data_IF_588590433283
#
_entry.id   IF_588590433283
#
_cell.length_a   1.000
_cell.length_b   1.000
_cell.length_c   1.000
_cell.angle_alpha   90.00
_cell.angle_beta   90.00
_cell.angle_gamma   90.00
#
_symmetry.space_group_name_H-M   'P 1'
#
loop_
_entity.id
_entity.type
_entity.pdbx_description
1 polymer ?
#
# COMPACT_ATOMS: atom_id res chain seq x y z
N UNK A 1 15.65 -3.39 13.83
CA UNK A 1 16.39 -2.36 13.07
C UNK A 1 16.19 -3.40 11.92
N UNK A 2 17.20 -4.21 11.84
CA UNK A 2 17.27 -5.05 10.39
C UNK A 2 16.36 -6.00 9.90
N UNK A 3 15.34 -6.43 10.68
CA UNK A 3 14.48 -7.29 10.62
C UNK A 3 13.05 -6.57 9.52
N UNK A 4 12.98 -5.44 10.26
CA UNK A 4 11.86 -4.25 9.49
C UNK A 4 12.16 -3.73 7.81
N UNK A 5 13.25 -2.97 8.07
CA UNK A 5 13.53 -3.06 6.55
C UNK A 5 14.38 -4.07 5.64
N UNK A 6 14.57 -5.23 6.37
CA UNK A 6 14.66 -6.47 5.23
C UNK A 6 13.09 -6.76 4.66
N UNK A 7 11.87 -6.57 5.82
CA UNK A 7 10.78 -7.31 5.41
C UNK A 7 10.20 -6.11 4.35
N UNK A 8 10.22 -4.97 4.93
CA UNK A 8 10.06 -3.89 3.47
C UNK A 8 10.32 -3.99 1.94
N UNK A 9 11.35 -4.41 2.30
CA UNK A 9 12.07 -4.52 0.88
C UNK A 9 12.07 -5.97 0.37
N UNK A 10 11.49 -6.74 0.92
CA UNK A 10 10.96 -7.86 0.34
C UNK A 10 9.49 -7.29 0.09
N UNK A 11 8.55 -6.92 0.48
CA UNK A 11 7.64 -6.47 0.30
C UNK A 11 7.29 -5.56 -0.90
N UNK A 12 8.30 -4.57 -0.98
CA UNK A 12 8.88 -3.73 -2.35
C UNK A 12 8.83 -5.06 -3.42
N UNK A 13 10.09 -6.20 -3.70
CA UNK A 13 10.13 -6.72 -4.49
C UNK A 13 8.84 -7.32 -4.86
N UNK A 14 8.24 -7.92 -3.86
CA UNK A 14 7.41 -8.62 -4.23
C UNK A 14 5.74 -8.12 -4.93
N UNK A 15 5.83 -6.53 -4.35
CA UNK A 15 4.73 -5.59 -5.36
C UNK A 15 5.31 -5.28 -6.75
N UNK A 16 6.68 -4.92 -6.76
CA UNK A 16 7.65 -5.14 -8.22
C UNK A 16 6.93 -6.30 -9.01
N UNK A 17 6.91 -7.44 -8.52
CA UNK A 17 7.33 -8.60 -9.04
C UNK A 17 5.24 -8.71 -9.65
N UNK A 18 4.19 -8.67 -8.87
CA UNK A 18 3.49 -8.31 -8.99
C UNK A 18 2.91 -7.28 -10.21
N UNK A 19 3.35 -6.50 -10.43
CA UNK A 19 2.97 -4.82 -11.50
C UNK A 19 3.59 -5.31 -12.92
N UNK A 20 4.98 -6.47 -13.00
CA UNK A 20 5.53 -6.66 -14.26
C UNK A 20 4.63 -8.30 -14.69
N UNK A 21 3.93 -8.81 -13.91
CA UNK A 21 3.32 -9.63 -14.24
C UNK A 21 1.93 -9.38 -14.73
N UNK A 22 1.21 -8.37 -14.18
CA UNK A 22 0.06 -7.52 -14.66
C UNK A 22 0.59 -6.95 -16.25
N UNK A 23 1.74 -6.22 -16.04
CA UNK A 23 2.19 -5.60 -17.49
C UNK A 23 1.99 -6.24 -18.38
N UNK A 24 2.50 -7.80 -18.07
CA UNK A 24 3.18 -9.08 -19.28
C UNK A 24 1.26 -9.36 -19.64
N UNK A 25 0.53 -9.37 -19.07
CA UNK A 25 -0.87 -9.70 -19.26
C UNK A 25 -1.47 -8.58 -19.90
N UNK A 26 -1.54 -7.70 -19.44
CA UNK A 26 -2.03 -6.60 -19.93
C UNK A 26 -1.78 -6.33 -21.90
N UNK A 27 -0.19 -6.41 -21.91
CA UNK A 27 0.20 -6.39 -23.50
C UNK A 27 -0.16 -7.67 -24.37
N UNK A 28 -0.31 -9.15 -23.31
CA UNK A 28 -0.93 -10.45 -24.55
C UNK A 28 -2.35 -10.00 -24.41
N UNK A 29 -3.53 -9.28 -23.63
CA UNK A 29 -4.69 -9.00 -23.78
C UNK A 29 -4.74 -7.88 -24.82
N UNK A 30 -4.24 -7.20 -25.04
CA UNK A 30 -4.36 -5.95 -26.20
C UNK A 30 -3.78 -6.20 -27.29
N UNK A 31 -3.14 -7.31 -27.35
CA UNK A 31 -2.67 -8.13 -28.84
C UNK A 31 -4.04 -8.57 -28.80
N UNK A 32 -4.50 -9.82 -28.28
CA UNK A 32 -5.70 -10.17 -29.07
C UNK A 32 -6.75 -9.67 -29.10
N UNK A 33 -7.41 -8.22 -28.36
CA UNK A 33 -8.38 -7.28 -28.25
C UNK A 33 -7.55 -6.82 -29.78
N UNK A 34 -6.75 -6.28 -30.17
CA UNK A 34 -6.29 -6.01 -31.58
C UNK A 34 -5.99 -7.17 -32.57
N UNK A 35 -6.40 -8.11 -32.81
CA UNK A 35 -6.15 -9.14 -33.37
C UNK A 35 -7.82 -9.44 -33.78
N UNK A 36 -8.74 -9.34 -33.03
CA UNK A 36 -10.21 -9.71 -32.62
C UNK A 36 -10.44 -8.22 -33.56
N UNK A 37 -10.34 -7.29 -33.16
CA UNK A 37 -10.73 -6.22 -33.86
C UNK A 37 -10.40 -6.27 -35.52
N UNK A 38 -9.39 -6.22 -35.86
CA UNK A 38 -9.07 -6.42 -36.86
C UNK A 38 -9.73 -7.38 -37.79
N UNK A 39 -10.05 -8.38 -37.07
CA UNK A 39 -10.79 -9.67 -38.08
C UNK A 39 -12.36 -8.80 -37.87
N UNK A 40 -13.01 -8.08 -36.95
CA UNK A 40 -14.15 -7.34 -36.83
C UNK A 40 -13.98 -6.21 -38.26
N UNK A 41 -13.04 -5.62 -38.52
CA UNK A 41 -12.92 -4.81 -38.99
C UNK A 41 -13.01 -5.41 -40.73
N UNK A 42 -12.07 -6.53 -41.02
CA UNK A 42 -12.01 -7.33 -42.28
C UNK A 42 -13.56 -7.62 -42.96
N UNK A 43 -14.49 -8.18 -41.98
CA UNK A 43 -15.71 -8.92 -41.91
C UNK A 43 -16.61 -7.74 -42.45
N UNK A 44 -16.43 -6.42 -41.54
CA UNK A 44 -17.09 -4.88 -41.69
C UNK A 44 -17.15 -4.65 -43.27
N UNK A 45 -15.61 -4.52 -43.70
CA UNK A 45 -15.32 -4.13 -44.91
C UNK A 45 -15.83 -5.01 -46.09
N UNK A 46 -15.77 -6.37 -46.16
CA UNK A 46 -16.09 -7.50 -46.56
C UNK A 46 -18.09 -7.28 -47.01
N UNK A 47 -18.86 -6.76 -46.10
CA UNK A 47 -20.06 -6.68 -45.67
C UNK A 47 -20.40 -5.79 -46.79
N UNK A 48 -19.66 -4.23 -46.53
CA UNK A 48 -19.73 -3.36 -47.15
C UNK A 48 -19.81 -3.46 -48.90
N UNK A 49 -18.88 -4.23 -48.77
CA UNK A 49 -18.25 -4.45 -50.25
C UNK A 49 -19.16 -5.20 -51.31
N UNK A 50 -19.73 -6.24 -50.32
CA UNK A 50 -20.71 -6.55 -51.07
C UNK A 50 -22.19 -5.76 -51.21
N UNK A 51 -22.08 -4.93 -51.00
CA UNK A 51 -23.38 -4.04 -51.11
C UNK A 51 -24.43 -4.30 -50.34
N UNK A 52 -24.01 -4.83 -49.13
CA UNK A 52 -25.45 -5.10 -47.75
C UNK A 52 -25.30 -4.04 -47.22
N UNK A 53 -26.82 -3.68 -46.34
CA UNK A 53 -26.71 -2.57 -45.43
C UNK A 53 -25.64 -3.00 -44.53
N UNK A 54 -25.17 -2.02 -43.90
CA UNK A 54 -24.41 -2.17 -42.80
C UNK A 54 -25.08 -2.81 -41.96
N UNK A 55 -24.93 -4.02 -41.52
CA UNK A 55 -24.82 -5.08 -39.71
C UNK A 55 -24.13 -5.30 -38.76
N UNK A 56 -24.46 -5.28 -37.69
CA UNK A 56 -23.48 -5.29 -37.07
C UNK A 56 -22.72 -6.33 -36.10
N UNK A 57 -21.57 -6.29 -36.90
CA UNK A 57 -20.97 -7.41 -36.53
C UNK A 57 -20.11 -7.85 -35.19
N UNK A 58 -20.98 -8.92 -34.92
CA UNK A 58 -20.68 -9.60 -33.49
C UNK A 58 -19.36 -10.68 -33.66
N UNK A 59 -18.04 -10.80 -33.03
CA UNK A 59 -17.67 -11.86 -32.71
C UNK A 59 -17.58 -12.53 -31.45
N UNK A 60 -18.48 -13.85 -31.64
CA UNK A 60 -18.31 -14.61 -30.19
C UNK A 60 -17.17 -15.91 -30.23
N UNK A 61 -16.78 -16.50 -29.03
CA UNK A 61 -16.49 -17.86 -29.03
C UNK A 61 -17.59 -18.84 -29.57
N UNK A 62 -16.58 -19.94 -30.45
CA UNK A 62 -17.63 -20.80 -30.85
C UNK A 62 -18.41 -21.74 -29.56
N UNK A 63 -18.42 -21.50 -28.42
CA UNK A 63 -18.36 -22.28 -27.30
C UNK A 63 -18.65 -21.63 -26.33
N UNK A 64 -18.73 -20.52 -26.08
CA UNK A 64 -19.34 -19.82 -25.47
C UNK A 64 -20.04 -18.52 -24.82
N UNK A 65 -20.62 -17.84 -23.90
CA UNK A 65 -21.64 -16.95 -23.43
C UNK A 65 -21.15 -15.40 -23.82
N UNK A 66 -20.21 -15.18 -24.23
CA UNK A 66 -19.33 -14.00 -24.67
C UNK A 66 -20.34 -13.28 -26.01
N UNK A 67 -21.79 -12.25 -25.70
CA UNK A 67 -21.37 -11.55 -26.58
C UNK A 67 -21.08 -10.77 -27.28
N UNK A 68 -19.92 -10.09 -26.68
CA UNK A 68 -18.64 -9.78 -27.97
C UNK A 68 -17.60 -9.54 -27.24
N UNK A 69 -16.72 -10.54 -27.90
CA UNK A 69 -14.79 -10.63 -27.64
C UNK A 69 -14.64 -9.78 -27.46
N UNK A 70 -14.55 -8.63 -28.20
CA UNK A 70 -13.77 -7.34 -28.34
C UNK A 70 -14.26 -6.86 -26.78
N UNK A 71 -15.47 -6.46 -26.58
CA UNK A 71 -15.76 -5.77 -25.10
C UNK A 71 -15.14 -6.52 -24.10
N UNK A 72 -15.40 -7.96 -24.10
CA UNK A 72 -14.78 -8.82 -22.97
C UNK A 72 -13.07 -8.46 -22.70
N UNK A 73 -12.78 -8.23 -23.91
CA UNK A 73 -11.17 -8.39 -23.59
C UNK A 73 -10.59 -6.74 -23.16
N UNK A 74 -11.71 -5.67 -23.58
CA UNK A 74 -11.55 -3.93 -23.01
C UNK A 74 -11.90 -3.78 -21.92
N UNK A 75 -12.98 -4.80 -21.01
CA UNK A 75 -13.35 -4.97 -19.88
C UNK A 75 -12.31 -5.43 -18.97
N UNK A 76 -11.38 -6.83 -19.49
CA UNK A 76 -10.84 -7.61 -18.51
C UNK A 76 -9.54 -6.63 -18.83
N UNK A 77 -8.66 -5.85 -19.81
CA UNK A 77 -7.78 -4.86 -19.80
C UNK A 77 -7.86 -3.88 -18.45
N UNK A 78 -9.45 -3.09 -18.45
CA UNK A 78 -9.87 -2.28 -17.88
C UNK A 78 -9.51 -2.94 -16.08
N UNK A 79 -9.88 -3.74 -16.06
CA UNK A 79 -9.72 -4.68 -14.46
C UNK A 79 -8.28 -5.02 -14.37
N UNK A 80 -7.30 -5.30 -15.39
CA UNK A 80 -6.18 -5.59 -14.93
C UNK A 80 -5.18 -4.02 -14.40
N UNK A 81 -6.01 -2.90 -15.50
CA UNK A 81 -5.05 -1.54 -15.23
C UNK A 81 -5.75 -1.25 -13.38
N UNK A 82 -7.21 -1.34 -13.23
CA UNK A 82 -6.99 -1.10 -11.85
C UNK A 82 -6.53 -1.68 -10.89
N UNK A 83 -6.26 -2.93 -11.09
CA UNK A 83 -5.13 -3.89 -9.73
C UNK A 83 -3.74 -3.51 -10.04
N UNK A 84 -3.69 -3.07 -11.38
CA UNK A 84 -2.55 -2.29 -11.55
C UNK A 84 -2.13 -1.10 -10.56
N UNK A 85 -3.26 -0.29 -11.02
CA UNK A 85 -2.78 1.21 -10.20
C UNK A 85 -3.17 1.16 -8.82
N UNK A 86 -3.96 -0.18 -7.95
CA UNK A 86 -4.28 -0.40 -6.49
C UNK A 86 -2.67 -0.68 -6.02
N UNK A 87 -1.94 -1.47 -6.39
CA UNK A 87 -0.30 -2.23 -6.24
C UNK A 87 0.60 -1.28 -6.16
N UNK A 88 0.16 -0.15 -7.22
CA UNK A 88 1.40 0.78 -7.41
C UNK A 88 1.06 1.80 -6.29
N UNK A 89 -0.25 2.25 -5.60
CA UNK A 89 -0.22 2.73 -5.01
C UNK A 89 0.01 2.35 -3.42
N UNK A 90 -0.19 1.01 -3.03
CA UNK A 90 0.44 0.46 -2.02
C UNK A 90 2.07 0.35 -1.76
N UNK A 91 2.89 -0.15 -3.53
CA UNK A 91 3.91 0.21 -3.43
C UNK A 91 4.83 1.74 -3.27
N UNK A 92 4.02 2.59 -3.46
CA UNK A 92 4.23 4.04 -3.05
C UNK A 92 4.33 4.21 -2.06
N UNK A 93 3.66 3.46 -0.46
CA UNK A 93 3.71 3.60 0.79
C UNK A 93 4.49 3.29 1.53
N UNK A 94 4.72 1.92 0.23
CA UNK A 94 6.74 0.94 1.06
C UNK A 94 7.45 1.49 0.41
N UNK A 95 7.99 2.55 -0.27
CA UNK A 95 9.14 2.77 -0.73
C UNK A 95 9.00 4.49 0.59
N UNK A 96 7.67 4.94 0.73
CA UNK A 96 7.74 5.82 1.32
C UNK A 96 8.61 5.57 3.23
N UNK A 97 7.86 4.30 3.51
CA UNK A 97 8.01 3.90 4.41
C UNK A 97 9.72 3.39 4.75
N UNK A 98 10.37 3.01 3.69
CA UNK A 98 11.68 2.47 3.46
C UNK A 98 12.51 4.06 3.84
N UNK A 99 12.28 4.52 3.10
CA UNK A 99 13.15 6.40 2.67
C UNK A 99 12.74 6.59 4.20
N UNK A 100 11.97 6.97 5.14
CA UNK A 100 11.42 7.44 6.49
C UNK A 100 12.33 6.77 7.38
N UNK A 101 12.64 5.42 7.39
CA UNK A 101 13.52 4.55 8.24
C UNK A 101 14.67 4.71 7.78
N UNK A 102 15.26 4.72 6.62
CA UNK A 102 16.36 5.12 6.10
C UNK A 102 17.17 6.72 6.45
N UNK A 103 16.08 7.72 6.63
CA UNK A 103 16.52 9.00 7.03
C UNK A 103 16.47 8.85 8.93
N UNK A 104 15.33 8.32 9.50
CA UNK A 104 15.17 8.37 10.65
C UNK A 104 16.79 7.45 11.44
N UNK A 105 17.68 6.35 10.45
CA UNK A 105 18.55 5.31 11.16
C UNK A 105 19.46 6.57 10.33
N UNK A 106 19.59 7.34 10.06
CA UNK A 106 20.57 8.61 9.20
C UNK A 106 20.81 9.39 10.09
N UNK A 107 19.31 10.20 10.83
CA UNK A 107 19.74 10.93 11.67
C UNK A 107 19.87 11.10 13.09
N UNK A 108 19.48 9.46 13.42
CA UNK A 108 19.26 9.33 14.64
C UNK A 108 20.13 8.05 15.52
N UNK A 109 20.53 7.11 14.06
CA UNK A 109 21.54 6.19 14.30
C UNK A 109 20.74 5.07 15.41
N UNK A 110 21.39 4.77 16.33
CA UNK A 110 20.57 3.40 17.22
C UNK A 110 19.75 4.83 18.45
N UNK A 111 19.70 5.78 18.48
CA UNK A 111 18.69 6.31 19.31
C UNK A 111 17.27 6.09 18.76
N UNK A 112 16.81 5.82 17.81
CA UNK A 112 15.51 5.13 17.02
C UNK A 112 15.56 3.98 16.84
N UNK A 113 14.47 3.04 17.37
CA UNK A 113 14.72 2.11 17.19
C UNK A 113 12.61 1.48 16.57
N UNK A 114 12.51 0.79 16.42
CA UNK A 114 11.18 0.21 15.47
C UNK A 114 10.62 -0.47 16.45
N UNK A 115 9.88 -0.40 16.76
CA UNK A 115 9.03 -1.77 17.36
C UNK A 115 7.71 -2.04 16.44
N UNK A 116 7.33 -3.51 15.98
CA UNK A 116 6.96 -3.58 14.90
C UNK A 116 5.52 -4.73 16.16
N UNK A 117 4.77 -4.03 16.05
CA UNK A 117 3.31 -4.68 17.10
C UNK A 117 2.24 -6.40 16.24
N UNK A 118 2.16 -7.44 16.83
CA UNK A 118 1.92 -8.19 16.38
C UNK A 118 0.31 -8.27 15.42
N UNK A 119 0.06 -6.84 15.41
CA UNK A 119 -1.50 -6.56 14.56
C UNK A 119 -0.64 -5.96 13.13
N UNK A 120 0.47 -5.54 12.95
CA UNK A 120 1.32 -5.24 12.02
C UNK A 120 1.62 -3.70 11.70
N UNK A 121 1.51 -2.93 12.95
CA UNK A 121 1.99 -1.44 13.17
C UNK A 121 2.99 -1.38 13.53
N UNK A 122 3.54 -0.34 13.43
CA UNK A 122 4.88 -0.40 13.73
C UNK A 122 4.87 1.35 15.03
N UNK A 123 5.89 1.34 15.90
CA UNK A 123 6.14 2.48 16.91
C UNK A 123 7.66 2.37 16.62
N UNK A 124 7.70 3.61 16.24
CA UNK A 124 8.83 4.07 16.26
C UNK A 124 9.22 5.05 17.89
N UNK A 125 10.07 4.68 19.10
CA UNK A 125 11.11 4.60 20.05
C UNK A 125 12.36 5.56 20.18
N UNK A 126 12.25 6.72 20.32
CA UNK A 126 13.20 7.33 20.50
C UNK A 126 13.96 7.27 22.12
N UNK A 127 14.91 6.95 22.24
CA UNK A 127 15.64 7.33 23.39
C UNK A 127 17.50 7.73 22.93
N UNK A 128 17.45 8.48 23.65
CA UNK A 128 18.91 9.38 23.60
C UNK A 128 19.13 9.68 25.39
N UNK A 129 20.53 9.67 25.44
CA UNK A 129 20.71 10.29 26.94
C UNK A 129 20.28 11.51 27.49
N UNK A 130 19.49 12.57 26.74
CA UNK A 130 19.14 14.01 27.17
C UNK A 130 17.27 13.04 27.55
N UNK A 131 16.40 12.19 26.77
CA UNK A 131 15.40 12.27 27.44
C UNK A 131 15.56 11.27 28.47
N UNK A 132 16.47 10.26 28.73
CA UNK A 132 16.30 9.38 29.52
C UNK A 132 16.80 10.34 31.33
N UNK A 133 17.69 11.46 31.04
CA UNK A 133 18.03 12.62 32.43
C UNK A 133 16.38 12.90 32.67
N UNK A 134 15.70 13.78 31.63
CA UNK A 134 14.37 14.24 31.41
C UNK A 134 13.58 13.26 32.41
N UNK A 135 13.16 12.01 31.68
CA UNK A 135 12.32 11.32 32.44
C UNK A 135 12.87 10.96 34.46
N UNK A 136 13.68 10.78 34.61
CA UNK A 136 15.03 10.67 35.95
C UNK A 136 14.41 12.38 36.30
N UNK A 137 13.99 13.22 35.94
CA UNK A 137 13.82 14.07 36.82
C UNK A 137 12.19 14.83 36.83
N UNK A 138 11.58 13.84 35.84
CA UNK A 138 10.34 13.91 36.14
C UNK A 138 9.63 12.98 37.19
N UNK A 139 10.26 11.58 37.18
CA UNK A 139 9.87 10.76 38.36
C UNK A 139 10.44 11.77 39.55
N UNK A 140 11.61 11.88 40.15
CA UNK A 140 12.01 12.51 41.12
C UNK A 140 11.51 13.65 41.38
N UNK A 141 10.95 14.39 40.59
CA UNK A 141 9.72 15.86 40.63
C UNK A 141 8.34 15.18 40.99
N UNK A 142 7.74 13.91 40.66
CA UNK A 142 6.59 13.14 41.08
C UNK A 142 6.42 12.47 42.28
N UNK A 143 8.06 12.16 42.32
CA UNK A 143 8.33 11.37 43.62
C UNK A 143 8.23 13.06 45.24
N UNK A 144 8.62 14.09 44.63
CA UNK A 144 8.38 15.02 45.40
C UNK A 144 7.09 15.82 45.76
N UNK A 145 6.29 15.74 44.59
CA UNK A 145 5.30 15.95 44.45
C UNK A 145 3.55 15.10 45.41
N UNK A 146 3.65 14.19 45.43
CA UNK A 146 3.32 12.93 46.41
C UNK A 146 3.29 13.35 47.76
N UNK A 147 4.91 13.32 47.90
CA UNK A 147 5.38 13.76 49.76
C UNK A 147 4.58 15.31 49.80
N UNK A 148 4.85 15.89 49.21
CA UNK A 148 4.33 16.92 49.58
C UNK A 148 2.46 17.14 49.87
N UNK A 149 1.93 16.27 49.28
CA UNK A 149 0.98 16.75 48.98
C UNK A 149 -0.07 15.62 49.97
N UNK A 150 1.19 14.61 50.82
CA UNK A 150 0.90 13.61 51.94
C UNK A 150 1.23 14.17 53.30
N UNK A 151 2.10 15.28 53.14
CA UNK A 151 2.12 16.17 54.37
C UNK A 151 1.20 17.63 54.62
N UNK A 152 0.77 17.93 53.09
CA UNK A 152 -0.41 18.86 53.30
C UNK A 152 -1.71 18.04 53.30
N UNK A 153 -2.04 16.85 53.55
CA UNK A 153 -3.16 16.81 53.93
C UNK A 153 -3.13 15.92 54.94
N UNK A 154 -1.96 15.40 56.25
CA UNK A 154 -1.56 15.59 57.62
C UNK A 154 -1.99 16.52 57.82
N UNK A 155 -1.34 17.39 57.73
CA UNK A 155 -1.44 19.20 58.60
C UNK A 155 -2.55 19.47 58.44
N UNK A 156 -3.78 19.36 57.85
CA UNK A 156 -5.27 19.60 57.56
C UNK A 156 -6.37 18.62 58.41
N UNK A 157 -5.49 17.21 58.39
CA UNK A 157 -5.97 16.76 59.74
C UNK A 157 -6.25 17.17 60.41
N UNK A 158 -4.81 16.91 61.08
CA UNK A 158 -3.94 17.46 62.86
C UNK A 158 -5.17 18.92 62.76
N UNK A 159 -5.36 19.71 61.82
CA UNK A 159 -5.95 21.08 62.03
C UNK A 159 -7.53 20.95 62.50
N UNK A 160 -8.23 19.53 62.48
CA UNK A 160 -9.80 19.36 62.46
C UNK A 160 -10.12 18.64 63.79
N UNK A 161 -8.79 18.41 64.81
CA UNK A 161 -8.58 17.83 66.16
C UNK A 161 -8.99 19.22 67.01
#
# INVERSE_FOLDING_TARGET
MILVAAALKQQEEELRLLIRKIDTEIVAFEKLKTEVSVKKAKIEKSVNVAGLQPVPINIAPHSGSADNLVRELEQHVLALNKVKNFINGKLKVVIKEEELLAELQKEYGKEVNIKKHPNGEFELVFSDDGTKAAFKALEKSKGMLETVKKSVQSLTEEQKE
#
